data_IF_187921343207
#
_entry.id   IF_187921343207
#
_cell.length_a   1.000
_cell.length_b   1.000
_cell.length_c   1.000
_cell.angle_alpha   90.00
_cell.angle_beta   90.00
_cell.angle_gamma   90.00
#
_symmetry.space_group_name_H-M   'P 1'
#
loop_
_entity.id
_entity.type
_entity.pdbx_description
1 polymer ?
#
# COMPACT_ATOMS: atom_id res chain seq x y z
N UNK A 1 8.38 -18.49 -17.48
CA UNK A 1 8.59 -17.64 -16.17
C UNK A 1 9.56 -16.94 -15.95
N UNK A 2 9.43 -16.05 -15.79
CA UNK A 2 10.55 -14.60 -15.60
C UNK A 2 11.08 -15.16 -14.49
N UNK A 3 12.11 -15.81 -14.00
CA UNK A 3 13.04 -15.75 -12.57
C UNK A 3 14.28 -14.57 -12.84
N UNK A 4 13.90 -13.72 -11.58
CA UNK A 4 15.02 -13.15 -10.99
C UNK A 4 16.08 -13.31 -10.40
N UNK A 5 17.41 -13.42 -10.54
CA UNK A 5 18.52 -13.67 -9.47
C UNK A 5 18.53 -12.91 -9.40
N UNK A 6 19.02 -12.18 -7.81
CA UNK A 6 19.67 -11.15 -6.87
C UNK A 6 20.76 -11.63 -6.39
N UNK A 7 21.92 -11.14 -6.81
CA UNK A 7 23.30 -11.13 -5.79
C UNK A 7 23.29 -10.50 -4.43
N UNK A 8 23.59 -10.83 -3.25
CA UNK A 8 23.56 -10.06 -1.84
C UNK A 8 24.78 -10.39 -1.40
N UNK A 9 25.30 -9.68 -0.42
CA UNK A 9 26.12 -9.71 0.52
C UNK A 9 25.82 -11.04 1.19
N UNK A 10 27.06 -11.54 2.00
CA UNK A 10 25.98 -12.60 3.16
C UNK A 10 26.13 -11.99 4.84
N UNK A 11 26.12 -10.84 4.68
CA UNK A 11 25.73 -9.85 5.92
C UNK A 11 24.13 -10.14 5.15
N UNK A 12 23.71 -9.27 4.31
CA UNK A 12 22.54 -8.86 3.82
C UNK A 12 21.77 -10.13 3.69
N UNK A 13 22.35 -11.10 2.75
CA UNK A 13 21.37 -12.39 3.39
C UNK A 13 21.23 -13.27 4.81
N UNK A 14 22.03 -12.90 5.54
CA UNK A 14 21.37 -13.35 7.02
C UNK A 14 20.68 -12.21 7.67
N UNK A 15 20.45 -11.06 6.99
CA UNK A 15 19.68 -9.93 7.78
C UNK A 15 17.80 -10.55 7.18
N UNK A 16 18.08 -11.27 5.60
CA UNK A 16 16.83 -11.98 5.45
C UNK A 16 16.27 -12.71 5.86
N UNK A 17 17.53 -13.59 5.96
CA UNK A 17 16.66 -14.90 6.77
C UNK A 17 16.32 -14.24 7.95
N UNK A 18 16.77 -13.55 8.88
CA UNK A 18 16.46 -13.27 10.17
C UNK A 18 15.01 -12.83 10.22
N UNK A 19 14.56 -11.39 9.57
CA UNK A 19 13.52 -11.19 8.80
C UNK A 19 12.19 -11.83 8.16
N UNK A 20 12.76 -12.95 7.67
CA UNK A 20 12.00 -14.44 6.97
C UNK A 20 11.21 -14.91 8.59
N UNK A 21 12.26 -15.35 8.69
CA UNK A 21 12.13 -16.21 10.26
C UNK A 21 11.00 -15.44 11.05
N UNK A 22 11.14 -13.89 11.42
CA UNK A 22 9.79 -13.07 12.03
C UNK A 22 8.96 -13.33 11.55
N UNK A 23 8.53 -13.05 10.40
CA UNK A 23 7.29 -13.14 9.68
C UNK A 23 6.66 -14.41 9.61
N UNK A 24 7.60 -15.72 9.46
CA UNK A 24 7.05 -16.49 9.40
C UNK A 24 6.53 -17.35 10.70
N UNK A 25 7.10 -17.01 11.76
CA UNK A 25 6.53 -16.40 13.24
C UNK A 25 5.19 -16.01 13.37
N UNK A 26 5.16 -14.63 12.69
CA UNK A 26 3.80 -14.12 12.90
C UNK A 26 2.52 -14.37 11.86
N UNK A 27 3.39 -15.29 10.61
CA UNK A 27 2.13 -16.21 9.95
C UNK A 27 1.96 -17.38 10.42
N UNK A 28 2.70 -17.97 11.47
CA UNK A 28 2.50 -19.27 11.85
C UNK A 28 2.73 -20.63 10.46
N UNK A 29 3.46 -20.07 9.25
CA UNK A 29 3.78 -20.34 8.38
C UNK A 29 5.08 -20.88 7.95
N UNK A 30 5.86 -21.45 7.39
CA UNK A 30 7.05 -21.07 6.82
C UNK A 30 6.64 -21.22 5.08
N UNK A 31 8.31 -19.95 4.70
CA UNK A 31 8.00 -19.28 3.38
C UNK A 31 8.99 -19.85 2.52
N UNK A 32 8.72 -20.02 1.56
CA UNK A 32 9.91 -20.00 0.14
C UNK A 32 10.05 -18.46 0.26
N UNK A 33 11.59 -18.06 -0.73
CA UNK A 33 11.90 -16.48 -0.67
C UNK A 33 11.10 -15.64 -1.58
N UNK A 34 10.29 -16.76 -2.63
CA UNK A 34 9.74 -15.85 -3.21
C UNK A 34 7.98 -15.61 -2.53
N UNK A 35 7.57 -16.62 -1.79
CA UNK A 35 6.37 -15.88 -0.70
C UNK A 35 7.04 -14.72 -0.25
N UNK A 36 7.74 -14.78 0.68
CA UNK A 36 8.53 -14.00 1.52
C UNK A 36 8.76 -12.05 0.93
N UNK A 37 8.97 -12.40 -0.20
CA UNK A 37 9.46 -10.67 -1.08
C UNK A 37 7.59 -11.02 -1.06
N UNK A 38 7.02 -11.46 -1.75
CA UNK A 38 5.84 -11.29 -2.40
C UNK A 38 4.96 -10.88 -1.15
N UNK A 39 4.98 -11.30 0.20
CA UNK A 39 4.34 -10.73 0.98
C UNK A 39 4.83 -9.30 1.74
N UNK A 40 6.46 -9.19 1.10
CA UNK A 40 6.74 -7.25 1.96
C UNK A 40 6.22 -6.74 1.30
N UNK A 41 6.15 -7.20 -0.07
CA UNK A 41 5.72 -5.81 -1.12
C UNK A 41 3.89 -5.96 -0.85
N UNK A 42 3.10 -6.89 -0.75
CA UNK A 42 2.11 -6.40 -0.04
C UNK A 42 1.88 -5.74 1.15
N UNK A 43 2.67 -6.06 1.88
CA UNK A 43 2.08 -5.13 3.17
C UNK A 43 2.94 -3.89 2.48
N UNK A 44 3.85 -3.77 2.03
CA UNK A 44 4.40 -2.25 1.79
C UNK A 44 3.46 -1.77 0.60
N UNK A 45 2.73 -2.18 -0.52
CA UNK A 45 1.71 -1.63 -1.10
C UNK A 45 0.13 -1.48 -0.40
N UNK A 46 -0.28 -2.52 0.82
CA UNK A 46 -1.55 -1.88 1.45
C UNK A 46 -1.03 -0.79 2.28
N UNK A 47 -0.13 -0.61 2.87
CA UNK A 47 1.01 0.78 4.07
C UNK A 47 0.12 1.84 2.82
N UNK A 48 1.28 2.48 1.90
CA UNK A 48 1.23 2.80 0.58
C UNK A 48 -0.33 3.12 0.17
N UNK A 49 -1.48 2.35 0.01
CA UNK A 49 -2.69 2.27 -0.25
C UNK A 49 -3.90 2.98 0.78
N UNK A 50 -2.78 2.56 2.44
CA UNK A 50 -3.75 3.36 3.64
C UNK A 50 -3.30 4.68 3.62
N UNK A 51 -1.91 4.84 3.18
CA UNK A 51 -1.64 6.48 3.55
C UNK A 51 -2.04 7.26 2.19
N UNK A 52 -1.99 6.63 1.42
CA UNK A 52 -3.07 6.94 -0.07
C UNK A 52 -4.63 8.12 0.41
N UNK A 53 -5.07 7.23 1.40
CA UNK A 53 -6.52 7.68 1.85
C UNK A 53 -6.35 8.91 2.72
N UNK A 54 -6.44 9.95 1.51
CA UNK A 54 -6.27 11.62 1.65
C UNK A 54 -7.88 11.63 2.29
N UNK A 55 -7.29 11.93 3.45
CA UNK A 55 -8.85 12.18 4.73
C UNK A 55 -8.87 13.86 4.28
N UNK A 56 -10.10 14.57 3.78
CA UNK A 56 -10.31 15.18 3.66
C UNK A 56 -10.65 16.20 5.27
N UNK A 57 -9.60 17.17 5.39
CA UNK A 57 -10.31 18.17 7.06
C UNK A 57 -11.92 18.72 6.68
N UNK A 58 -12.27 19.09 7.72
CA UNK A 58 -14.14 19.39 8.06
C UNK A 58 -14.15 20.67 7.10
N UNK A 59 -13.02 21.87 6.81
CA UNK A 59 -12.95 22.55 5.93
C UNK A 59 -12.71 21.97 4.29
N UNK A 60 -11.69 21.13 4.15
CA UNK A 60 -11.84 20.76 2.58
C UNK A 60 -13.30 19.89 2.44
N UNK A 61 -13.79 19.17 3.08
CA UNK A 61 -15.19 18.68 2.84
C UNK A 61 -16.44 19.64 2.92
N UNK A 62 -16.70 20.84 3.46
CA UNK A 62 -17.50 21.30 3.42
C UNK A 62 -17.18 22.85 1.68
N UNK A 63 -16.03 22.74 1.76
CA UNK A 63 -16.09 23.34 0.47
C UNK A 63 -16.30 22.89 -0.94
N UNK A 64 -15.94 21.46 -0.68
CA UNK A 64 -15.87 20.50 -1.76
C UNK A 64 -17.59 20.36 -2.10
N UNK A 65 -18.62 20.32 -0.74
CA UNK A 65 -20.01 20.47 -1.02
C UNK A 65 -20.54 21.33 -1.27
N UNK A 66 -19.54 22.39 -0.62
CA UNK A 66 -20.69 24.08 -1.45
C UNK A 66 -20.50 23.85 -3.31
N UNK A 67 -19.10 24.06 -3.83
CA UNK A 67 -18.97 23.72 -4.94
C UNK A 67 -19.57 22.65 -5.93
N UNK A 68 -20.11 21.33 -5.11
CA UNK A 68 -20.52 20.34 -5.82
C UNK A 68 -22.01 20.79 -6.05
N UNK A 69 -22.73 21.67 -4.88
CA UNK A 69 -24.07 22.12 -5.08
C UNK A 69 -24.31 23.08 -5.85
N UNK A 70 -23.01 24.44 -6.09
CA UNK A 70 -23.12 25.48 -7.02
C UNK A 70 -23.02 24.67 -8.31
N UNK A 71 -22.23 24.11 -8.91
CA UNK A 71 -22.29 23.07 -9.91
C UNK A 71 -23.27 22.32 -10.16
N UNK A 72 -23.95 21.46 -9.03
CA UNK A 72 -25.43 21.64 -9.94
C UNK A 72 -26.59 21.97 -10.01
N UNK A 73 -26.85 23.42 -9.34
CA UNK A 73 -27.27 24.28 -9.42
C UNK A 73 -27.27 24.84 -11.50
N UNK A 74 -26.19 24.89 -11.68
CA UNK A 74 -25.35 25.08 -12.38
C UNK A 74 -26.06 24.72 -13.76
N UNK A 75 -25.90 23.55 -13.81
CA UNK A 75 -26.05 22.41 -14.87
C UNK A 75 -27.89 22.45 -14.50
N UNK A 76 -28.62 22.56 -13.90
CA UNK A 76 -29.92 22.86 -13.82
C UNK A 76 -31.19 23.67 -14.59
N UNK A 77 -29.77 25.14 -14.26
CA UNK A 77 -30.44 25.90 -14.60
C UNK A 77 -29.99 26.55 -16.39
N UNK A 78 -29.13 25.37 -16.71
CA UNK A 78 -29.07 25.83 -18.35
C UNK A 78 -28.94 24.48 -19.00
N UNK A 79 -29.90 23.36 -18.32
CA UNK A 79 -30.86 21.98 -18.87
C UNK A 79 -32.56 22.32 -19.09
#
# INVERSE_FOLDING_TARGET
>A
MVHTTISVSEDVKKELERLKRKMEVELGRTLSWDDFFSELIKERTEKEKKDKKLILSDEEAEILLRLTEEGRRSWRRNA
#
